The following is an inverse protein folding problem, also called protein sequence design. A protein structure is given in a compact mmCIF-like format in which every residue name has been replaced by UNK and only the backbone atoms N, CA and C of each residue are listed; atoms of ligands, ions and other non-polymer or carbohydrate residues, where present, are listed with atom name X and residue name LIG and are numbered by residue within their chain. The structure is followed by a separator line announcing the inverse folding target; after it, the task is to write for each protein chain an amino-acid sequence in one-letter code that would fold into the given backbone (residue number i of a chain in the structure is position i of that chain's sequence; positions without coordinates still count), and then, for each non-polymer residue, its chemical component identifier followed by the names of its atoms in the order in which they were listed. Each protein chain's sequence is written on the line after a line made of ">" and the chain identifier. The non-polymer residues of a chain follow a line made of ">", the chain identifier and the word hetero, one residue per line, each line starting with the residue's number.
data_IF_300234833507
#
_entry.id   IF_300234833507
#
_cell.length_a   1.000
_cell.length_b   1.000
_cell.length_c   1.000
_cell.angle_alpha   90.00
_cell.angle_beta   90.00
_cell.angle_gamma   90.00
#
_symmetry.space_group_name_H-M   'P 1'
#
loop_
_entity.id
_entity.type
_entity.pdbx_description
1 polymer ?
#
# COMPACT_ATOMS: atom_id res chain seq x y z
N UNK A 1 -15.19 17.91 -20.70
CA UNK A 1 -14.09 18.51 -20.17
C UNK A 1 -13.18 17.37 -19.90
N UNK A 2 -12.04 17.95 -20.16
CA UNK A 2 -10.99 16.71 -20.36
C UNK A 2 -10.37 16.33 -18.92
N UNK A 3 -10.76 15.35 -18.62
CA UNK A 3 -10.01 14.66 -17.59
C UNK A 3 -8.51 14.69 -17.91
N UNK A 4 -7.69 15.75 -16.84
CA UNK A 4 -5.97 15.30 -17.17
C UNK A 4 -5.96 13.86 -16.23
N UNK A 5 -4.98 12.92 -17.15
CA UNK A 5 -4.41 11.96 -16.44
C UNK A 5 -3.65 12.76 -15.29
N UNK A 6 -3.73 11.96 -14.20
CA UNK A 6 -3.05 12.02 -13.21
C UNK A 6 -2.04 12.05 -13.17
N UNK A 7 -1.26 13.40 -12.65
CA UNK A 7 0.32 13.76 -13.14
C UNK A 7 1.24 12.80 -12.13
N UNK A 8 2.15 12.32 -12.65
CA UNK A 8 2.94 11.50 -11.38
C UNK A 8 3.64 12.41 -10.87
N UNK A 9 3.65 11.80 -9.08
CA UNK A 9 4.84 12.33 -8.65
C UNK A 9 6.15 12.56 -9.29
N UNK A 10 6.95 13.59 -9.37
CA UNK A 10 7.96 13.33 -9.59
C UNK A 10 8.67 13.14 -8.65
N UNK A 11 9.69 12.12 -8.80
CA UNK A 11 10.43 11.36 -8.15
C UNK A 11 11.91 10.98 -8.31
N UNK A 12 12.92 11.66 -7.62
CA UNK A 12 14.22 11.22 -7.59
C UNK A 12 14.77 9.72 -7.50
N UNK A 13 15.68 9.36 -8.22
CA UNK A 13 16.69 7.94 -8.08
C UNK A 13 17.44 8.48 -7.11
N UNK A 14 17.62 7.80 -5.71
CA UNK A 14 18.97 7.71 -5.06
C UNK A 14 19.97 6.89 -5.24
N UNK A 15 19.15 5.68 -5.25
CA UNK A 15 19.91 4.47 -5.25
C UNK A 15 19.41 3.41 -6.11
N UNK A 16 20.10 2.36 -6.44
CA UNK A 16 18.93 0.83 -7.31
C UNK A 16 20.41 -0.07 -7.28
N UNK A 17 19.90 -1.06 -6.87
CA UNK A 17 20.60 -2.32 -7.41
C UNK A 17 19.63 -3.28 -7.79
N UNK A 18 19.10 -3.01 -9.26
CA UNK A 18 17.95 -3.96 -9.72
C UNK A 18 18.63 -5.61 -10.08
N UNK A 19 17.65 -6.73 -9.75
CA UNK A 19 17.68 -8.20 -10.45
C UNK A 19 17.93 -8.48 -11.76
N UNK A 20 19.08 -9.43 -12.19
CA UNK A 20 19.01 -9.89 -13.49
C UNK A 20 17.93 -10.66 -13.99
N UNK A 21 16.48 -11.28 -12.96
CA UNK A 21 15.25 -11.61 -13.70
C UNK A 21 14.31 -10.88 -12.74
N UNK A 22 13.48 -10.97 -13.10
CA UNK A 22 11.94 -10.40 -12.81
C UNK A 22 11.83 -11.15 -11.52
N UNK A 23 11.78 -10.10 -10.07
CA UNK A 23 11.46 -10.69 -8.62
C UNK A 23 10.03 -11.56 -8.78
N UNK A 24 10.31 -12.21 -7.35
CA UNK A 24 8.88 -13.10 -7.20
C UNK A 24 7.72 -12.34 -6.51
N UNK A 25 8.65 -11.01 -6.22
CA UNK A 25 8.07 -9.98 -4.83
C UNK A 25 8.56 -8.76 -4.69
N UNK A 26 8.08 -7.76 -5.27
CA UNK A 26 8.41 -6.85 -4.97
C UNK A 26 7.68 -5.68 -3.55
N UNK A 27 8.25 -5.41 -2.46
CA UNK A 27 7.67 -4.92 -1.51
C UNK A 27 7.65 -3.50 -1.31
N UNK A 28 6.80 -2.72 -1.38
CA UNK A 28 7.38 -1.33 -1.50
C UNK A 28 6.45 -0.91 0.14
N UNK A 29 7.81 0.17 0.67
CA UNK A 29 7.93 0.81 1.70
C UNK A 29 7.78 2.42 1.28
N UNK A 30 6.56 2.62 2.22
CA UNK A 30 6.87 3.98 2.19
C UNK A 30 6.95 4.23 3.45
N UNK A 31 7.78 5.94 3.30
CA UNK A 31 8.02 6.95 4.49
C UNK A 31 7.95 8.19 4.22
N UNK A 32 7.13 8.90 5.29
CA UNK A 32 7.19 10.09 5.42
C UNK A 32 8.28 10.87 6.99
N UNK A 33 9.38 11.23 7.19
CA UNK A 33 9.50 11.45 8.56
C UNK A 33 9.87 10.22 9.31
N UNK A 34 10.53 9.38 8.93
CA UNK A 34 10.61 8.24 9.96
C UNK A 34 12.24 7.75 9.75
N UNK A 35 13.28 8.76 9.82
CA UNK A 35 14.59 8.04 10.40
C UNK A 35 15.04 7.53 11.57
N UNK A 36 14.26 8.05 12.30
CA UNK A 36 14.30 7.21 13.48
C UNK A 36 14.25 5.34 13.83
N UNK A 37 13.27 5.25 12.51
CA UNK A 37 12.91 4.00 12.10
C UNK A 37 13.08 3.24 11.17
N UNK A 38 13.85 3.91 10.38
CA UNK A 38 14.74 3.25 9.17
C UNK A 38 15.56 1.68 9.32
N UNK A 39 16.53 1.95 10.21
CA UNK A 39 17.48 0.95 10.68
C UNK A 39 16.73 -0.18 11.28
N UNK A 40 15.48 -0.09 12.72
CA UNK A 40 14.87 -1.32 12.49
C UNK A 40 14.20 -1.99 11.90
N UNK A 41 13.01 -1.08 11.34
CA UNK A 41 12.41 -1.94 10.05
C UNK A 41 12.84 -2.20 8.73
N UNK A 42 13.95 -1.91 8.34
CA UNK A 42 14.92 -2.20 7.04
C UNK A 42 15.84 -3.50 7.52
N UNK A 43 16.34 -3.44 8.59
CA UNK A 43 17.18 -4.13 9.58
C UNK A 43 16.20 -6.03 9.66
N UNK A 44 14.94 -5.65 10.21
CA UNK A 44 14.19 -6.72 10.17
C UNK A 44 13.53 -7.44 8.84
N UNK A 45 12.68 -6.55 8.24
CA UNK A 45 12.51 -6.77 6.70
C UNK A 45 13.55 -7.79 6.38
N UNK A 46 14.77 -7.02 6.53
CA UNK A 46 16.16 -7.91 5.33
C UNK A 46 16.41 -9.57 5.86
N UNK A 47 16.52 -9.49 7.40
CA UNK A 47 16.54 -10.80 8.04
C UNK A 47 15.39 -11.47 7.39
N UNK A 48 14.45 -11.06 7.43
CA UNK A 48 13.26 -12.04 6.64
C UNK A 48 13.15 -12.45 5.13
N UNK A 49 13.86 -11.57 4.83
CA UNK A 49 14.26 -11.52 3.49
C UNK A 49 14.85 -12.62 3.16
N UNK A 50 15.96 -12.39 3.54
CA UNK A 50 17.55 -13.80 3.49
C UNK A 50 16.72 -14.83 4.11
N UNK A 51 15.19 -15.52 4.32
CA UNK A 51 15.35 -16.44 5.07
C UNK A 51 14.05 -17.01 4.20
N UNK A 52 13.06 -16.30 3.79
CA UNK A 52 11.69 -16.66 3.52
C UNK A 52 11.72 -16.27 1.85
N UNK A 53 11.97 -15.21 1.27
CA UNK A 53 11.88 -14.58 -0.23
C UNK A 53 13.98 -13.67 -0.56
N UNK A 54 14.35 -14.36 -0.70
CA UNK A 54 16.03 -14.08 -1.10
C UNK A 54 16.04 -12.68 -2.25
N UNK A 55 15.28 -13.51 -3.04
CA UNK A 55 15.27 -12.64 -4.27
C UNK A 55 14.05 -11.37 -4.77
N UNK A 56 13.35 -11.30 -3.12
CA UNK A 56 12.41 -9.90 -3.58
C UNK A 56 13.23 -8.54 -3.64
N UNK A 57 12.86 -7.74 -4.07
CA UNK A 57 12.82 -6.28 -4.32
C UNK A 57 12.40 -5.41 -3.27
N UNK A 58 13.23 -4.52 -3.14
CA UNK A 58 12.23 -3.61 -2.13
C UNK A 58 12.54 -2.50 -2.79
N UNK A 59 11.38 -1.73 -2.86
CA UNK A 59 10.73 -0.16 -3.48
C UNK A 59 10.83 0.91 -2.58
N UNK A 60 11.52 1.43 -1.84
CA UNK A 60 11.57 2.20 -0.91
C UNK A 60 11.07 3.80 -1.53
N UNK A 61 9.93 4.31 -1.10
CA UNK A 61 9.66 5.75 -1.43
C UNK A 61 9.78 6.70 -0.22
N UNK A 62 10.75 7.02 -0.07
CA UNK A 62 10.46 8.64 0.95
C UNK A 62 9.50 9.85 -0.12
N UNK A 63 8.41 10.16 0.73
CA UNK A 63 7.29 10.73 0.30
C UNK A 63 7.66 12.69 0.76
N UNK A 64 8.95 12.94 0.15
CA UNK A 64 9.49 14.71 0.34
C UNK A 64 9.90 14.81 2.16
N UNK A 65 10.30 13.73 2.56
CA UNK A 65 11.00 13.95 4.15
C UNK A 65 11.54 15.04 4.22
N UNK A 66 11.93 15.77 5.13
CA UNK A 66 13.17 16.38 5.76
C UNK A 66 14.08 16.41 6.22
N UNK A 67 14.05 15.34 7.22
CA UNK A 67 14.90 14.69 7.92
C UNK A 67 16.25 13.52 6.65
N UNK A 68 16.86 12.71 7.63
CA UNK A 68 17.42 11.59 7.21
C UNK A 68 16.98 10.64 6.67
N UNK A 69 15.49 10.23 6.51
CA UNK A 69 14.45 8.92 6.04
C UNK A 69 15.25 8.57 4.79
N UNK A 70 15.64 8.84 3.33
CA UNK A 70 15.64 8.71 2.57
C UNK A 70 17.49 8.20 2.53
N UNK A 71 18.39 8.90 3.75
CA UNK A 71 19.78 8.79 3.27
C UNK A 71 20.21 7.68 3.94
N UNK A 72 19.39 7.40 5.27
CA UNK A 72 19.67 5.95 5.97
C UNK A 72 18.69 5.15 5.33
N UNK A 73 17.46 5.26 4.56
CA UNK A 73 17.23 3.94 3.61
C UNK A 73 18.38 3.90 2.66
N UNK A 74 19.17 4.34 2.13
CA UNK A 74 19.71 4.21 1.10
C UNK A 74 21.54 3.16 1.73
N UNK A 75 21.71 3.69 2.77
CA UNK A 75 22.55 2.81 3.59
C UNK A 75 21.93 1.51 3.96
N UNK A 76 20.96 1.15 4.79
CA UNK A 76 20.49 -0.04 5.10
C UNK A 76 20.17 -0.75 3.87
N UNK A 77 20.32 -0.41 2.92
CA UNK A 77 19.66 -1.44 1.43
C UNK A 77 20.34 -1.32 0.23
N UNK A 78 21.88 -0.58 1.15
CA UNK A 78 22.98 -0.77 -0.16
C UNK A 78 23.39 -2.53 -0.74
N UNK A 79 23.03 -3.43 0.14
CA UNK A 79 23.43 -5.15 0.04
C UNK A 79 22.65 -5.37 -1.14
N UNK A 80 21.66 -4.70 -0.99
CA UNK A 80 19.94 -5.72 -1.68
C UNK A 80 19.54 -5.41 -2.74
N UNK A 81 18.81 -5.99 -3.44
CA UNK A 81 18.22 -5.69 -4.46
C UNK A 81 16.87 -4.82 -3.59
N UNK A 82 17.59 -3.66 -4.68
CA UNK A 82 16.42 -2.09 -4.18
C UNK A 82 16.73 -1.36 -5.47
N UNK A 83 15.26 0.06 -5.33
CA UNK A 83 15.64 1.12 -5.82
C UNK A 83 15.11 1.96 -4.50
N UNK A 84 15.89 2.95 -4.24
CA UNK A 84 15.45 4.11 -2.84
C UNK A 84 15.21 5.10 -4.29
N UNK A 85 13.73 5.22 -3.79
CA UNK A 85 12.96 7.31 -4.65
C UNK A 85 12.72 8.26 -3.76
N UNK A 86 12.73 9.09 -4.00
CA UNK A 86 12.32 10.15 -2.81
C UNK A 86 11.27 11.45 -3.58
N UNK A 87 10.39 11.66 -3.40
CA UNK A 87 9.22 12.76 -4.19
C UNK A 87 10.09 14.11 -3.69
N UNK A 88 9.93 14.87 -4.75
CA UNK A 88 10.23 16.56 -4.06
C UNK A 88 9.50 17.73 -3.00
N UNK A 89 8.46 16.97 -3.13
CA UNK A 89 7.20 17.18 -1.50
C UNK A 89 6.17 15.75 -1.48
N UNK A 90 5.70 16.11 -0.42
CA UNK A 90 4.41 15.31 0.25
C UNK A 90 3.65 15.34 -0.53
N UNK A 91 3.12 13.49 -1.08
CA UNK A 91 2.37 14.08 -2.49
C UNK A 91 0.87 13.15 -1.71
N UNK A 92 1.48 12.16 -0.21
CA UNK A 92 0.55 10.93 0.15
C UNK A 92 0.78 10.18 0.29
N UNK A 93 0.00 9.06 0.73
CA UNK A 93 0.62 7.54 0.51
C UNK A 93 -0.13 7.19 -0.66
N UNK A 94 -1.09 7.63 -1.02
CA UNK A 94 -1.57 6.89 -2.45
C UNK A 94 -0.34 7.62 -3.50
N UNK A 95 0.05 8.49 -3.18
CA UNK A 95 1.62 9.02 -4.28
C UNK A 95 2.44 7.92 -4.21
N UNK A 96 2.77 7.99 -3.04
CA UNK A 96 3.97 7.00 -2.80
C UNK A 96 4.07 5.59 -2.80
N UNK A 97 2.81 4.94 -3.10
CA UNK A 97 2.31 4.04 -3.08
C UNK A 97 2.34 3.26 -5.07
N UNK A 98 1.97 4.49 -5.52
CA UNK A 98 1.52 4.57 -7.16
C UNK A 98 3.36 4.83 -7.54
N UNK A 99 3.90 5.33 -7.09
CA UNK A 99 5.36 5.90 -7.42
C UNK A 99 6.16 4.61 -6.92
N UNK A 100 5.94 3.48 -5.73
CA UNK A 100 6.36 2.55 -5.80
C UNK A 100 6.22 1.25 -7.05
N UNK A 101 5.10 0.91 -7.15
CA UNK A 101 4.41 0.21 -8.01
C UNK A 101 5.43 0.15 -9.63
N UNK A 102 5.23 1.91 -9.95
CA UNK A 102 5.48 2.45 -11.31
C UNK A 102 7.37 1.68 -11.25
N UNK A 103 8.01 1.28 -10.59
CA UNK A 103 9.09 1.36 -10.62
C UNK A 103 9.22 -0.32 -9.95
N UNK A 104 8.38 -1.11 -8.88
CA UNK A 104 8.03 -2.39 -8.72
C UNK A 104 8.81 -3.40 -10.55
N UNK A 105 9.63 -4.29 -10.17
CA UNK A 105 10.00 -5.66 -11.53
C UNK A 105 8.69 -6.59 -10.95
N UNK A 106 8.55 -6.70 -9.80
CA UNK A 106 8.26 -8.43 -9.13
C UNK A 106 7.14 -8.67 -9.59
N UNK A 107 6.80 -9.84 -9.66
CA UNK A 107 5.21 -10.47 -10.01
C UNK A 107 4.00 -9.98 -8.93
N UNK A 108 4.52 -9.92 -8.23
CA UNK A 108 3.61 -9.56 -6.95
C UNK A 108 4.13 -8.32 -6.28
N UNK A 109 3.06 -7.71 -5.51
CA UNK A 109 3.58 -6.66 -4.64
C UNK A 109 2.68 -6.39 -3.67
N UNK A 110 3.62 -5.91 -2.62
CA UNK A 110 2.99 -6.27 -1.28
C UNK A 110 3.63 -4.48 -0.79
N UNK A 111 3.03 -4.01 0.48
CA UNK A 111 3.09 -2.46 1.02
C UNK A 111 3.36 -2.81 2.71
N UNK A 112 4.56 -1.67 2.99
CA UNK A 112 4.23 -1.78 4.45
C UNK A 112 4.84 -0.13 4.69
N UNK A 113 4.65 0.42 5.61
CA UNK A 113 4.97 1.78 6.43
C UNK A 113 6.15 1.57 6.82
N UNK A 114 7.25 2.23 6.82
CA UNK A 114 8.01 2.45 7.68
C UNK A 114 8.00 2.63 8.96
N UNK A 115 6.86 2.64 9.90
CA UNK A 115 7.13 2.59 11.33
C UNK A 115 6.99 1.27 12.02
N UNK A 116 7.28 0.66 11.70
CA UNK A 116 7.49 -0.66 12.49
C UNK A 116 6.15 -1.84 12.65
N UNK A 117 4.51 -0.58 12.47
CA UNK A 117 3.38 -1.09 13.05
C UNK A 117 3.08 -2.68 12.49
N UNK A 118 3.83 -2.73 11.28
CA UNK A 118 3.80 -4.06 10.20
C UNK A 118 5.11 -5.08 10.52
N UNK A 119 4.99 -6.19 11.26
CA UNK A 119 6.30 -7.04 11.21
C UNK A 119 5.69 -8.03 9.75
N UNK A 120 7.18 -7.93 9.21
CA UNK A 120 7.08 -8.90 8.06
C UNK A 120 6.69 -10.06 8.10
N UNK A 121 6.13 -11.04 9.39
CA UNK A 121 5.42 -12.16 9.09
C UNK A 121 3.92 -11.93 8.47
N UNK A 122 3.98 -10.28 8.24
CA UNK A 122 2.78 -10.31 7.44
C UNK A 122 3.03 -11.08 6.31
N UNK A 123 3.86 -10.43 5.37
CA UNK A 123 3.89 -10.88 4.04
C UNK A 123 4.26 -12.39 3.90
N UNK A 124 4.75 -13.18 4.99
CA UNK A 124 4.27 -14.95 4.51
C UNK A 124 3.15 -14.84 4.66
N UNK A 125 2.40 -14.66 5.86
CA UNK A 125 1.07 -14.76 5.53
C UNK A 125 -0.17 -14.47 4.83
N UNK A 126 0.77 -13.25 3.72
CA UNK A 126 -0.32 -13.29 2.41
C UNK A 126 0.38 -13.98 1.43
N UNK A 127 1.71 -14.31 1.70
CA UNK A 127 2.08 -15.12 0.52
C UNK A 127 1.04 -16.72 0.86
N UNK A 128 1.19 -17.47 1.32
CA UNK A 128 1.00 -18.71 2.02
C UNK A 128 -0.51 -18.56 1.94
N UNK A 129 -1.54 -17.87 2.15
CA UNK A 129 -2.93 -17.78 1.11
C UNK A 129 -2.89 -17.40 -0.03
N UNK A 130 -2.11 -16.47 -0.98
CA UNK A 130 -2.04 -16.81 -2.02
C UNK A 130 -1.59 -17.90 -2.77
N UNK A 131 -0.44 -18.64 -2.33
CA UNK A 131 -0.35 -19.70 -2.52
C UNK A 131 -1.55 -20.65 -2.45
N UNK A 132 -1.90 -21.28 -1.18
CA UNK A 132 -2.83 -22.21 -1.10
C UNK A 132 -3.83 -22.03 -1.56
N UNK A 133 -4.14 -20.96 -1.77
CA UNK A 133 -5.94 -20.98 -2.38
C UNK A 133 -5.91 -20.01 -3.88
N UNK A 134 -4.66 -20.40 -4.40
CA UNK A 134 -4.34 -19.60 -6.06
C UNK A 134 -5.72 -18.21 -6.56
N UNK A 135 -5.03 -17.30 -5.80
CA UNK A 135 -5.89 -16.37 -5.70
C UNK A 135 -4.85 -15.17 -6.32
N UNK A 136 -4.99 -13.97 -6.75
CA UNK A 136 -4.95 -13.00 -7.81
C UNK A 136 -4.66 -11.38 -6.50
N UNK A 137 -5.31 -11.58 -5.44
CA UNK A 137 -5.21 -10.69 -4.68
C UNK A 137 -5.22 -11.13 -2.98
N UNK A 138 -4.50 -11.47 -1.98
CA UNK A 138 -4.80 -11.30 -0.84
C UNK A 138 -4.96 -10.50 -0.06
N UNK A 139 -5.93 -9.68 0.63
CA UNK A 139 -6.55 -9.18 1.82
C UNK A 139 -6.16 -9.01 2.75
N UNK A 140 -5.47 -7.94 3.76
CA UNK A 140 -5.67 -8.84 5.44
C UNK A 140 -6.71 -7.46 6.22
N UNK A 141 -7.13 -8.23 6.85
CA UNK A 141 -7.68 -7.24 8.67
C UNK A 141 -6.76 -7.53 9.61
N UNK A 142 -7.00 -6.30 10.34
CA UNK A 142 -6.17 -6.90 11.27
C UNK A 142 -6.58 -7.43 12.90
N UNK A 143 -5.77 -8.28 13.31
CA UNK A 143 -6.37 -9.44 15.04
C UNK A 143 -6.94 -7.97 15.33
N UNK A 144 -8.02 -8.45 15.91
CA UNK A 144 -8.58 -7.47 17.14
C UNK A 144 -7.07 -6.20 18.02
N UNK A 145 -7.71 -5.05 17.52
CA UNK A 145 -7.32 -3.96 18.46
C UNK A 145 -8.30 -3.90 19.45
N UNK A 146 -7.46 -3.07 20.04
CA UNK A 146 -8.40 -2.69 21.99
C UNK A 146 -8.84 -1.40 21.24
N UNK A 147 -9.36 -1.13 20.32
CA UNK A 147 -9.87 0.36 19.58
C UNK A 147 -11.21 -0.13 20.12
N UNK A 148 -11.72 1.27 20.82
CA UNK A 148 -13.16 1.08 21.58
C UNK A 148 -14.32 0.63 20.88
N UNK A 149 -15.64 0.75 21.47
CA UNK A 149 -16.99 0.17 20.50
C UNK A 149 -16.70 1.30 19.30
N UNK A 150 -16.37 2.76 19.89
CA UNK A 150 -16.97 3.71 18.52
C UNK A 150 -15.82 3.39 17.20
N UNK A 151 -14.62 2.76 17.02
CA UNK A 151 -14.09 2.31 16.05
C UNK A 151 -14.62 1.03 15.33
N UNK A 152 -15.24 0.36 16.06
CA UNK A 152 -15.79 -1.00 15.66
C UNK A 152 -17.17 -0.07 14.40
N UNK A 153 -17.52 0.41 15.32
CA UNK A 153 -19.32 1.23 14.79
C UNK A 153 -18.36 1.35 13.74
N UNK A 154 -17.72 2.45 13.41
CA UNK A 154 -17.18 3.05 12.73
C UNK A 154 -16.93 2.37 11.19
N UNK A 155 -15.52 1.62 11.89
CA UNK A 155 -15.45 0.64 10.24
C UNK A 155 -16.56 0.25 9.91
N UNK A 156 -17.14 -0.93 10.54
CA UNK A 156 -18.88 -1.16 10.18
C UNK A 156 -19.61 -0.21 9.65
N UNK A 157 -19.64 0.91 9.43
CA UNK A 157 -20.45 1.90 9.17
C UNK A 157 -19.74 1.78 7.59
N UNK A 158 -18.39 2.80 7.68
CA UNK A 158 -17.79 2.73 5.90
C UNK A 158 -17.65 0.96 5.33
N UNK A 159 -17.57 -0.02 6.11
CA UNK A 159 -18.08 -0.93 4.91
C UNK A 159 -19.36 -1.51 4.57
N UNK A 160 -20.48 -0.95 5.33
CA UNK A 160 -21.60 -0.95 5.05
C UNK A 160 -21.68 -0.25 3.70
N UNK A 161 -21.63 1.05 4.13
CA UNK A 161 -21.78 2.37 2.88
C UNK A 161 -20.85 1.96 1.30
N UNK A 162 -20.05 1.07 1.82
CA UNK A 162 -19.34 0.82 0.64
C UNK A 162 -20.11 -0.19 -0.55
N UNK A 163 -21.21 -1.09 0.56
CA UNK A 163 -21.70 -2.11 0.25
C UNK A 163 -22.88 -1.67 -0.38
N UNK A 164 -23.22 -0.39 0.00
CA UNK A 164 -24.17 0.46 -0.26
C UNK A 164 -24.18 0.96 -1.91
N UNK A 165 -23.06 1.63 -1.57
CA UNK A 165 -22.52 2.70 -2.84
C UNK A 165 -21.91 1.61 -4.36
N UNK A 166 -21.69 0.59 -4.21
CA UNK A 166 -20.41 -0.43 -5.00
C UNK A 166 -20.66 -1.49 -4.76
N UNK A 167 -21.50 -2.24 -4.31
CA UNK A 167 -22.14 -3.70 -3.86
C UNK A 167 -21.14 -4.36 -3.53
N UNK A 168 -19.72 -3.89 -3.10
CA UNK A 168 -19.21 -5.44 -2.69
C UNK A 168 -18.78 -5.16 -1.41
N UNK A 169 -18.62 -5.89 -0.64
CA UNK A 169 -17.77 -6.34 0.93
C UNK A 169 -16.69 -5.97 1.08
N UNK A 170 -15.97 -4.94 1.50
CA UNK A 170 -14.58 -4.92 1.46
C UNK A 170 -13.64 -5.15 2.90
N UNK A 171 -13.06 -6.18 2.92
CA UNK A 171 -12.37 -6.49 4.67
C UNK A 171 -10.82 -6.05 4.02
N UNK A 172 -10.69 -5.32 4.13
CA UNK A 172 -9.26 -4.61 4.18
C UNK A 172 -8.76 -3.30 4.65
N UNK A 173 -8.38 -3.74 5.76
CA UNK A 173 -7.76 -2.90 6.75
C UNK A 173 -6.08 -2.21 6.69
N UNK A 174 -5.06 -3.61 6.53
CA UNK A 174 -3.98 -3.68 6.24
C UNK A 174 -3.91 -3.81 4.91
N UNK A 175 -1.95 -4.32 4.78
CA UNK A 175 -1.21 -4.23 3.59
C UNK A 175 -2.03 -5.54 2.77
N UNK A 176 -1.84 -5.59 1.50
CA UNK A 176 -2.68 -6.48 0.40
C UNK A 176 -1.55 -7.01 -0.16
N UNK A 177 -1.36 -8.34 -0.44
CA UNK A 177 -0.49 -8.68 -1.49
C UNK A 177 -1.71 -8.79 -3.07
N UNK A 178 -1.04 -8.42 -4.46
CA UNK A 178 -1.51 -8.47 -5.28
C UNK A 178 -0.76 -8.47 -6.50
N UNK A 179 -0.92 -9.35 -7.40
CA UNK A 179 -0.30 -9.37 -8.92
C UNK A 179 -0.42 -8.31 -9.50
N UNK A 180 0.84 -7.65 -9.43
CA UNK A 180 1.50 -6.19 -10.08
C UNK A 180 0.30 -6.23 -11.32
N UNK A 181 0.29 -7.19 -12.09
CA UNK A 181 -0.25 -5.97 -13.26
C UNK A 181 -2.03 -5.97 -13.05
N UNK A 182 -2.56 -6.41 -12.11
CA UNK A 182 -3.72 -5.35 -11.33
C UNK A 182 -3.80 -4.12 -11.04
N UNK A 183 -2.72 -3.60 -10.46
CA UNK A 183 -2.43 -2.45 -9.73
C UNK A 183 -1.87 -1.75 -11.09
N UNK A 184 -2.68 -0.87 -11.56
CA UNK A 184 -1.80 -0.06 -12.88
C UNK A 184 -2.66 1.48 -12.22
N UNK A 185 -1.39 2.08 -11.76
CA UNK A 185 -1.54 3.32 -11.10
C UNK A 185 -1.90 4.35 -11.75
N UNK A 186 -2.17 4.36 -13.03
CA UNK A 186 -2.84 5.65 -14.14
C UNK A 186 -3.94 5.78 -14.22
N UNK A 187 -4.53 4.72 -13.89
CA UNK A 187 -6.00 4.46 -13.80
C UNK A 187 -7.13 4.97 -12.31
N UNK A 188 -5.98 4.91 -11.19
CA UNK A 188 -6.17 4.84 -9.91
C UNK A 188 -5.64 6.72 -9.70
N UNK A 189 -6.99 7.67 -9.66
CA UNK A 189 -6.38 9.28 -9.98
C UNK A 189 -6.30 9.58 -8.24
N UNK A 190 -6.71 8.92 -7.30
CA UNK A 190 -6.12 9.17 -5.44
C UNK A 190 -4.98 9.22 -4.92
N UNK A 191 -4.58 10.43 -5.17
CA UNK A 191 -2.66 10.25 -3.98
C UNK A 191 -3.40 9.92 -2.68
N UNK A 192 -4.53 10.23 -2.15
CA UNK A 192 -4.52 10.39 -0.85
C UNK A 192 -4.79 8.65 0.09
N UNK A 193 -5.08 8.69 1.25
CA UNK A 193 -5.26 7.39 1.68
C UNK A 193 -6.64 6.78 0.44
N UNK A 194 -7.16 7.99 0.32
CA UNK A 194 -8.63 6.54 -0.39
C UNK A 194 -8.04 5.39 -1.71
N UNK A 195 -6.65 5.80 -1.85
CA UNK A 195 -6.36 4.52 -2.63
C UNK A 195 -6.25 3.11 -2.38
N UNK A 196 -6.04 2.97 -0.82
CA UNK A 196 -7.12 1.28 -0.10
C UNK A 196 -7.75 1.64 -0.08
N UNK A 197 -8.87 1.84 -0.78
CA UNK A 197 -10.24 1.49 -0.77
C UNK A 197 -10.08 1.38 -2.21
N UNK A 198 -10.14 2.35 -3.36
CA UNK A 198 -10.61 2.43 -4.79
C UNK A 198 -10.02 0.68 -5.68
N UNK A 199 -8.22 0.94 -5.16
CA UNK A 199 -8.11 -0.41 -5.69
C UNK A 199 -8.77 -1.89 -4.94
N UNK A 200 -8.79 -2.20 -3.98
CA UNK A 200 -9.91 -2.98 -3.47
C UNK A 200 -11.55 -3.23 -3.60
N UNK A 201 -11.77 -2.44 -4.16
CA UNK A 201 -12.98 -1.99 -4.46
C UNK A 201 -13.19 -1.90 -5.84
N UNK A 202 -12.53 -1.67 -6.95
CA UNK A 202 -12.39 -2.38 -8.21
C UNK A 202 -12.09 -3.29 -8.27
N UNK A 203 -11.35 -4.06 -7.68
CA UNK A 203 -10.94 -5.64 -7.52
C UNK A 203 -11.59 -6.39 -7.40
N UNK A 204 -12.71 -6.32 -6.50
CA UNK A 204 -14.09 -7.21 -5.88
C UNK A 204 -14.80 -6.97 -6.56
N UNK A 205 -15.18 -5.59 -7.27
CA UNK A 205 -16.40 -5.37 -8.67
C UNK A 205 -16.05 -6.33 -9.79
N UNK A 206 -14.94 -6.24 -10.26
CA UNK A 206 -13.95 -7.04 -11.30
C UNK A 206 -14.52 -8.58 -10.53
N UNK A 207 -14.76 -9.16 -9.91
CA UNK A 207 -14.58 -10.52 -8.87
C UNK A 207 -13.31 -10.97 -9.04
N UNK A 208 -12.07 -10.22 -9.42
CA UNK A 208 -11.22 -11.01 -9.08
C UNK A 208 -10.53 -11.69 -8.08
N UNK A 209 -10.18 -12.89 -8.51
CA UNK A 209 -10.12 -14.28 -7.22
C UNK A 209 -8.94 -13.27 -5.85
N UNK A 210 -9.87 -13.63 -4.73
CA UNK A 210 -9.11 -12.65 -3.76
C UNK A 210 -9.53 -13.71 -2.49
N UNK A 211 -8.56 -13.47 -1.77
CA UNK A 211 -8.72 -14.57 -0.30
C UNK A 211 -8.45 -13.11 1.21
N UNK A 212 -8.63 -13.31 2.53
CA UNK A 212 -8.57 -12.60 3.21
C UNK A 212 -8.07 -12.89 4.41
N UNK A 213 -7.02 -12.73 4.75
CA UNK A 213 -6.25 -12.99 6.18
C UNK A 213 -6.11 -12.18 7.22
N UNK A 214 -6.17 -12.59 8.56
CA UNK A 214 -5.76 -11.80 9.76
C UNK A 214 -3.95 -11.91 9.75
N UNK A 215 -3.80 -10.35 10.24
CA UNK A 215 -2.48 -10.18 10.87
C UNK A 215 -2.54 -9.51 11.96
N UNK A 216 -1.35 -8.97 12.60
CA UNK A 216 -0.98 -8.55 13.63
C UNK A 216 -0.65 -7.13 13.18
N UNK A 217 -1.11 -6.47 14.27
CA UNK A 217 -0.65 -4.75 13.99
C UNK A 217 0.41 -4.39 15.58
N UNK A 218 1.49 -3.98 15.31
CA UNK A 218 2.18 -3.71 16.46
C UNK A 218 1.76 -2.12 17.28
N UNK A 219 2.27 -1.34 18.01
CA UNK A 219 2.51 -0.18 18.66
C UNK A 219 3.75 -0.08 17.52
N UNK A 220 3.91 1.66 16.83
CA UNK A 220 4.54 2.34 16.59
C UNK A 220 5.89 2.20 17.13
N UNK A 221 7.58 1.74 16.93
CA UNK A 221 8.16 1.83 17.04
C UNK A 221 9.13 3.45 18.01
N UNK A 222 8.69 4.39 16.75
CA UNK A 222 9.06 5.56 17.61
C UNK A 222 7.65 6.49 16.83
N UNK A 223 7.67 8.07 17.25
CA UNK A 223 7.50 9.29 16.69
C UNK A 223 5.31 9.28 16.89
N UNK A 224 4.41 9.97 16.70
CA UNK A 224 3.45 10.02 17.41
C UNK A 224 2.72 9.84 15.88
N UNK A 225 1.00 9.64 16.09
CA UNK A 225 0.26 9.58 14.37
C UNK A 225 -0.02 11.38 14.40
N UNK A 226 0.21 11.11 13.15
CA UNK A 226 0.06 12.71 12.01
C UNK A 226 -1.07 13.05 11.96
N UNK A 227 -2.34 12.06 12.26
CA UNK A 227 -3.91 12.15 11.35
C UNK A 227 -5.02 12.32 12.34
N UNK A 228 -5.35 13.63 12.03
CA UNK A 228 -6.87 13.43 12.77
C UNK A 228 -8.13 12.56 11.81
N UNK A 229 -8.71 12.08 12.55
CA UNK A 229 -9.81 11.17 12.14
C UNK A 229 -11.28 11.68 11.49
N UNK A 230 -11.41 13.12 11.97
CA UNK A 230 -13.00 13.58 11.35
C UNK A 230 -12.72 13.79 10.09
N UNK A 231 -11.54 14.90 9.88
CA UNK A 231 -11.58 15.14 8.55
C UNK A 231 -11.49 14.37 7.25
N UNK A 232 -10.85 13.01 7.36
CA UNK A 232 -10.70 11.77 7.14
C UNK A 232 -12.14 11.23 6.68
N UNK A 233 -13.03 11.02 7.57
CA UNK A 233 -14.42 10.63 7.70
C UNK A 233 -15.20 11.07 6.30
N UNK A 234 -15.48 12.53 6.35
CA UNK A 234 -16.21 12.96 5.18
C UNK A 234 -15.21 13.22 3.55
N UNK A 235 -13.99 13.21 4.22
CA UNK A 235 -13.19 13.15 2.62
C UNK A 235 -13.42 11.92 2.10
N UNK A 236 -13.71 10.54 2.87
CA UNK A 236 -13.56 8.87 2.66
C UNK A 236 -15.12 9.00 1.72
N UNK A 237 -16.14 9.62 2.30
CA UNK A 237 -18.01 9.52 1.65
C UNK A 237 -17.51 10.22 0.36
N UNK A 238 -17.33 11.42 0.28
CA UNK A 238 -17.51 12.18 -0.98
C UNK A 238 -16.15 10.73 -2.12
N UNK A 239 -14.92 11.01 -1.97
CA UNK A 239 -14.19 9.74 -2.17
C UNK A 239 -15.34 8.60 -3.07
N UNK A 240 -15.93 8.11 -2.25
CA UNK A 240 -16.68 6.69 -2.16
C UNK A 240 -18.36 7.50 -3.50
N UNK A 241 -18.66 8.47 -3.29
CA UNK A 241 -19.53 8.89 -4.42
C UNK A 241 -18.89 9.32 -5.83
N UNK A 242 -17.83 9.69 -5.43
CA UNK A 242 -16.79 10.12 -6.92
C UNK A 242 -16.05 9.05 -7.69
N UNK A 243 -15.91 8.24 -6.40
CA UNK A 243 -15.24 7.16 -7.48
C UNK A 243 -16.70 5.81 -7.69
N UNK A 244 -17.99 5.95 -7.48
CA UNK A 244 -19.18 5.43 -8.13
C UNK A 244 -19.01 6.22 -9.13
N UNK A 245 -19.33 7.64 -9.65
CA UNK A 245 -19.68 8.72 -10.59
C UNK A 245 -18.57 7.80 -11.67
N UNK A 246 -16.95 7.97 -11.29
CA UNK A 246 -16.23 7.76 -12.35
C UNK A 246 -16.41 5.78 -12.67
N UNK A 247 -16.72 5.07 -11.88
CA UNK A 247 -17.21 3.09 -12.60
C UNK A 247 -18.17 3.72 -13.18
N UNK A 248 -19.16 4.29 -13.20
CA UNK A 248 -20.32 4.55 -14.07
C UNK A 248 -20.39 5.04 -15.60
N UNK A 249 -18.96 6.46 -15.60
CA UNK A 249 -18.76 6.75 -16.79
C UNK A 249 -18.03 5.66 -17.40
N UNK A 250 -16.88 5.03 -16.58
CA UNK A 250 -16.04 3.91 -17.42
C UNK A 250 -17.25 2.64 -18.23
N UNK A 251 -18.13 2.55 -17.54
CA UNK A 251 -18.97 1.63 -18.00
C UNK A 251 -19.89 1.71 -19.24
N UNK A 252 -20.18 3.57 -19.09
CA UNK A 252 -20.92 3.45 -20.56
C UNK A 252 -20.04 3.77 -21.70
N UNK A 253 -19.36 4.61 -21.37
CA UNK A 253 -18.20 5.24 -22.77
C UNK A 253 -16.87 4.18 -22.79
N UNK A 254 -17.04 2.56 -22.36
CA UNK A 254 -15.58 1.99 -22.48
C UNK A 254 -14.28 2.62 -22.19
N UNK A 255 -13.82 3.09 -21.61
CA UNK A 255 -12.44 3.50 -21.10
C UNK A 255 -11.58 2.55 -20.90
#
# INVERSE_FOLDING_TARGET
>A
MSQSKPKAHPATCLSEKRAAQTPPLSIVIFAFHEEENIHAVLGELGAWLDVHEPDAEIVFVDDGSRDRTAEEAVKALSHRIHIVLRHDTNGGIGAALKTGVRHAQGTWVTFLPADGQIAPDAIQTLRDAQRAQDVDVVFSVYRQRDDGLDRKVFSFGVRALIRAVHGVWMQSDGPYLVRRALFIPDELPPDTFFLNFELPIRLLAKRTKSAVVTIECRPRLAGTSKSTQWKRIYGVAKDLVDLRKRRWKERLFGA
#
